data_IF_773584753660
#
_entry.id   IF_773584753660
#
_cell.length_a   1.000
_cell.length_b   1.000
_cell.length_c   1.000
_cell.angle_alpha   90.00
_cell.angle_beta   90.00
_cell.angle_gamma   90.00
#
_symmetry.space_group_name_H-M   'P 1'
#
loop_
_entity.id
_entity.type
_entity.pdbx_description
1 polymer ?
#
# COMPACT_ATOMS: atom_id res chain seq x y z
N UNK A 1 17.12 12.50 2.99
CA UNK A 1 16.16 13.21 2.56
C UNK A 1 15.17 12.81 3.54
N UNK A 2 14.10 13.56 5.01
CA UNK A 2 13.69 12.37 5.87
C UNK A 2 12.43 12.64 5.03
N UNK A 3 11.65 11.37 5.16
CA UNK A 3 10.40 10.81 4.79
C UNK A 3 9.35 11.78 5.68
N UNK A 4 8.48 12.43 4.65
CA UNK A 4 7.70 13.29 5.77
C UNK A 4 6.45 12.29 5.36
N UNK A 5 5.54 12.01 6.81
CA UNK A 5 4.49 10.84 7.07
C UNK A 5 3.06 11.76 6.83
N UNK A 6 3.19 12.72 6.77
CA UNK A 6 1.66 13.76 6.40
C UNK A 6 1.82 14.53 5.20
N UNK A 7 2.17 14.35 4.27
CA UNK A 7 2.38 15.75 3.10
C UNK A 7 1.32 16.01 2.88
N UNK A 8 1.03 17.51 2.84
CA UNK A 8 -0.12 18.22 2.07
C UNK A 8 -1.01 18.10 1.40
N UNK A 9 -2.35 17.94 0.82
CA UNK A 9 -3.00 18.07 -0.16
C UNK A 9 -2.75 18.20 -1.31
N UNK A 10 -1.79 19.70 -1.49
CA UNK A 10 -1.44 20.24 -2.70
C UNK A 10 0.01 19.05 -3.23
N UNK A 11 0.62 18.62 -2.10
CA UNK A 11 1.90 17.56 -2.51
C UNK A 11 1.24 16.30 -2.97
N UNK A 12 0.42 16.07 -2.25
CA UNK A 12 -0.41 14.68 -2.96
C UNK A 12 -1.01 14.54 -4.24
N UNK A 13 -1.78 15.71 -4.59
CA UNK A 13 -2.08 16.38 -5.96
C UNK A 13 -1.32 16.15 -6.61
N UNK A 14 0.06 17.36 -6.75
CA UNK A 14 1.43 17.13 -7.14
C UNK A 14 1.89 15.94 -7.57
N UNK A 15 1.66 14.83 -6.36
CA UNK A 15 2.30 13.59 -6.49
C UNK A 15 1.53 12.67 -7.91
N UNK A 16 -0.16 12.46 -7.38
CA UNK A 16 -1.09 11.84 -8.53
C UNK A 16 -0.67 12.58 -10.12
N UNK A 17 -1.07 13.56 -9.99
CA UNK A 17 -0.68 14.53 -11.44
C UNK A 17 0.41 13.69 -12.38
N UNK A 18 1.96 13.41 -11.15
CA UNK A 18 3.13 12.81 -12.06
C UNK A 18 2.98 11.23 -12.07
N UNK A 19 2.22 11.00 -10.99
CA UNK A 19 2.14 9.66 -11.37
C UNK A 19 1.36 9.15 -12.65
N UNK A 20 0.27 9.57 -12.84
CA UNK A 20 -0.93 9.75 -14.03
C UNK A 20 -0.27 10.42 -15.08
N UNK A 21 0.78 11.39 -15.16
CA UNK A 21 1.77 11.28 -16.21
C UNK A 21 2.47 10.36 -16.71
N UNK A 22 3.60 9.54 -15.96
CA UNK A 22 4.00 8.72 -15.87
C UNK A 22 3.61 7.30 -16.64
N UNK A 23 2.37 6.87 -16.10
CA UNK A 23 1.55 6.38 -16.54
C UNK A 23 1.20 6.13 -18.25
N UNK A 24 0.57 7.31 -18.22
CA UNK A 24 -0.09 7.75 -19.63
C UNK A 24 1.75 7.55 -20.60
N UNK A 25 2.55 7.95 -20.40
CA UNK A 25 4.20 8.00 -21.09
C UNK A 25 4.08 6.77 -21.39
N UNK A 26 4.10 5.31 -20.51
CA UNK A 26 4.27 4.14 -21.07
C UNK A 26 3.61 3.62 -21.35
N UNK A 27 1.91 3.60 -21.28
CA UNK A 27 1.00 3.40 -22.26
C UNK A 27 1.42 4.03 -23.51
N UNK A 28 1.85 5.30 -23.65
CA UNK A 28 2.37 5.34 -25.10
C UNK A 28 3.36 5.10 -25.88
N UNK A 29 4.16 4.41 -24.59
CA UNK A 29 5.73 3.79 -25.80
C UNK A 29 4.86 2.15 -25.92
N UNK A 30 4.01 1.75 -24.88
CA UNK A 30 3.44 0.08 -24.93
C UNK A 30 2.87 0.36 -26.35
N UNK A 31 2.03 1.26 -26.67
CA UNK A 31 1.08 1.37 -27.60
C UNK A 31 1.95 1.58 -29.58
N UNK A 32 3.10 2.11 -28.95
CA UNK A 32 3.82 2.12 -30.24
C UNK A 32 4.65 1.18 -30.52
N UNK A 33 5.17 -0.08 -29.28
CA UNK A 33 6.15 -1.02 -29.49
C UNK A 33 4.81 -1.83 -29.84
N UNK A 34 3.56 -2.35 -29.76
CA UNK A 34 2.60 -2.79 -30.22
C UNK A 34 2.05 -2.66 -31.79
N UNK A 35 2.36 -1.29 -32.20
CA UNK A 35 1.91 -1.07 -33.56
C UNK A 35 3.67 -1.54 -34.08
N UNK A 36 4.29 -1.94 -33.81
CA UNK A 36 5.53 -2.65 -34.87
C UNK A 36 5.73 -3.87 -34.61
N UNK A 37 5.53 -4.94 -33.68
CA UNK A 37 5.45 -6.31 -33.22
C UNK A 37 4.45 -7.10 -33.13
N UNK A 38 3.14 -6.20 -33.21
CA UNK A 38 2.08 -6.61 -32.65
C UNK A 38 1.67 -7.22 -32.14
N UNK A 39 0.29 -7.29 -31.56
CA UNK A 39 -0.55 -7.80 -29.75
C UNK A 39 -0.20 -9.14 -29.74
N UNK A 40 0.24 -10.21 -30.58
CA UNK A 40 0.85 -11.36 -30.20
C UNK A 40 1.81 -11.75 -29.73
N UNK A 41 2.74 -11.30 -29.61
CA UNK A 41 3.79 -11.46 -28.62
C UNK A 41 3.44 -11.30 -26.80
N UNK A 42 1.91 -10.72 -26.77
CA UNK A 42 1.94 -11.20 -25.13
C UNK A 42 1.06 -11.90 -24.64
N UNK A 43 1.68 -12.55 -23.58
CA UNK A 43 0.95 -13.50 -22.74
C UNK A 43 -0.54 -13.20 -22.65
N UNK A 44 -1.59 -13.49 -22.87
CA UNK A 44 -2.76 -13.28 -22.27
C UNK A 44 -3.08 -13.01 -20.86
N UNK A 45 -2.20 -12.76 -20.05
CA UNK A 45 -2.04 -12.50 -18.44
C UNK A 45 -1.56 -11.04 -18.54
N UNK A 46 -0.85 -10.57 -19.66
CA UNK A 46 -0.03 -9.37 -20.02
C UNK A 46 -0.77 -8.56 -20.75
N UNK A 47 -1.57 -9.00 -21.25
CA UNK A 47 -2.71 -8.88 -22.04
C UNK A 47 -3.93 -8.02 -21.38
N UNK A 48 -4.27 -9.35 -20.25
CA UNK A 48 -5.56 -8.57 -19.71
C UNK A 48 -4.59 -7.44 -18.62
N UNK A 49 -3.53 -7.65 -18.04
CA UNK A 49 -2.97 -6.54 -17.01
C UNK A 49 -2.62 -5.33 -17.77
N UNK A 50 -2.62 -5.11 -18.94
CA UNK A 50 -2.38 -3.77 -19.84
C UNK A 50 -3.97 -3.37 -20.09
N UNK A 51 -4.89 -4.25 -20.41
CA UNK A 51 -6.40 -3.81 -20.18
C UNK A 51 -6.66 -3.05 -18.58
N UNK A 52 -6.35 -3.78 -17.76
CA UNK A 52 -6.67 -3.54 -16.34
C UNK A 52 -6.02 -1.96 -16.54
N UNK A 53 -4.73 -2.10 -16.36
CA UNK A 53 -3.83 -0.68 -16.38
C UNK A 53 -4.37 0.56 -16.88
N UNK A 54 -4.72 0.25 -18.31
CA UNK A 54 -5.87 1.43 -19.41
C UNK A 54 -7.09 1.43 -18.30
N UNK A 55 -7.92 0.75 -17.78
CA UNK A 55 -8.90 1.36 -16.96
C UNK A 55 -8.39 2.29 -15.65
N UNK A 56 -7.53 1.29 -14.99
CA UNK A 56 -7.29 2.42 -13.71
C UNK A 56 -6.61 3.82 -14.05
N UNK A 57 -5.99 3.54 -15.54
CA UNK A 57 -5.58 4.99 -15.80
C UNK A 57 -6.89 6.11 -16.07
N UNK A 58 -7.77 5.53 -16.94
CA UNK A 58 -9.08 6.29 -16.84
C UNK A 58 -9.72 6.54 -15.29
N UNK A 59 -10.13 5.99 -14.40
CA UNK A 59 -10.50 6.41 -13.83
C UNK A 59 -9.89 6.97 -12.59
N UNK A 60 -8.14 6.57 -12.71
CA UNK A 60 -7.66 8.05 -11.69
C UNK A 60 -7.47 9.30 -12.45
N UNK A 61 -7.39 9.44 -13.78
CA UNK A 61 -7.96 10.04 -14.69
C UNK A 61 -9.24 11.23 -13.98
N UNK A 62 -10.28 10.38 -14.23
CA UNK A 62 -11.89 11.34 -13.82
C UNK A 62 -11.59 11.34 -12.73
N UNK A 63 -11.25 10.26 -11.71
CA UNK A 63 -10.66 11.01 -10.27
C UNK A 63 -10.46 12.72 -9.87
N UNK A 64 -8.77 12.45 -10.12
CA UNK A 64 -8.12 13.65 -10.38
C UNK A 64 -8.95 15.05 -10.84
N UNK A 65 -9.58 14.69 -12.14
CA UNK A 65 -10.21 15.98 -13.03
C UNK A 65 -11.48 16.84 -12.00
N UNK A 66 -12.63 15.13 -11.68
CA UNK A 66 -13.83 15.88 -10.82
C UNK A 66 -13.21 15.98 -9.36
N UNK A 67 -12.23 16.00 -8.65
CA UNK A 67 -11.94 16.27 -7.36
C UNK A 67 -12.63 15.23 -6.41
N UNK A 68 -12.62 13.84 -7.20
CA UNK A 68 -13.63 13.01 -6.49
C UNK A 68 -12.64 11.66 -6.01
N UNK A 69 -12.85 11.55 -4.70
CA UNK A 69 -12.35 10.18 -3.96
C UNK A 69 -12.80 8.58 -4.08
N UNK A 70 -14.20 8.83 -4.83
CA UNK A 70 -15.54 7.70 -5.15
C UNK A 70 -15.44 7.44 -6.31
N UNK A 71 -15.65 6.25 -6.78
CA UNK A 71 -15.67 5.74 -8.40
C UNK A 71 -16.57 4.83 -8.24
N UNK A 72 -17.77 4.23 -8.96
CA UNK A 72 -18.03 3.24 -9.03
C UNK A 72 -17.15 2.11 -9.61
N UNK A 73 -17.21 0.77 -8.76
CA UNK A 73 -16.32 0.19 -9.68
C UNK A 73 -15.02 0.48 -9.18
N UNK A 74 -14.46 1.10 -8.56
CA UNK A 74 -13.11 1.40 -8.64
C UNK A 74 -12.21 -0.12 -8.76
N UNK A 75 -11.28 0.00 -9.59
CA UNK A 75 -10.08 -1.31 -9.59
C UNK A 75 -9.22 -0.62 -8.72
N UNK A 76 -8.34 -1.52 -8.26
CA UNK A 76 -7.19 -0.96 -6.79
C UNK A 76 -6.22 -1.87 -7.02
N UNK A 77 -6.28 -2.87 -7.68
CA UNK A 77 -5.48 -3.56 -7.74
C UNK A 77 -5.52 -4.74 -9.15
N UNK A 78 -4.39 -4.69 -9.79
CA UNK A 78 -3.61 -4.79 -11.09
C UNK A 78 -4.04 -6.79 -11.27
N UNK A 79 -3.48 -7.38 -9.90
CA UNK A 79 -3.88 -8.68 -10.44
C UNK A 79 -5.37 -9.44 -9.88
N UNK A 80 -5.64 -8.65 -8.86
CA UNK A 80 -6.82 -8.80 -8.44
C UNK A 80 -8.19 -7.70 -9.01
N UNK A 81 -8.73 -7.36 -9.90
CA UNK A 81 -9.27 -6.34 -10.43
C UNK A 81 -10.77 -6.46 -9.51
N UNK A 82 -11.13 -7.62 -9.44
CA UNK A 82 -12.79 -8.17 -9.13
C UNK A 82 -13.03 -7.59 -7.61
N UNK A 83 -11.43 -7.45 -6.90
CA UNK A 83 -11.91 -7.36 -5.66
C UNK A 83 -12.06 -5.68 -5.53
N UNK A 84 -13.60 -5.39 -4.64
CA UNK A 84 -13.59 -4.24 -4.34
C UNK A 84 -13.10 -3.21 -3.43
N UNK A 85 -12.85 -2.05 -3.24
CA UNK A 85 -11.92 -1.31 -2.50
C UNK A 85 -13.14 -1.23 -0.91
N UNK A 86 -12.73 -1.52 0.19
CA UNK A 86 -13.66 -1.63 1.25
C UNK A 86 -13.01 -0.62 2.23
N UNK A 87 -13.90 0.55 2.06
CA UNK A 87 -13.64 1.77 3.66
C UNK A 87 -13.91 0.71 4.73
N UNK A 88 -12.68 0.51 5.31
CA UNK A 88 -13.10 -0.05 6.73
C UNK A 88 -12.74 1.11 7.57
N UNK A 89 -14.00 2.00 8.25
CA UNK A 89 -13.88 2.78 9.09
C UNK A 89 -14.05 1.99 10.38
N UNK A 90 -12.77 1.67 10.91
CA UNK A 90 -12.56 1.26 12.52
C UNK A 90 -12.43 2.53 13.22
N UNK A 91 -13.69 3.08 13.77
CA UNK A 91 -13.20 4.19 14.99
C UNK A 91 -12.40 3.47 16.10
N UNK A 92 -11.41 4.55 16.53
CA UNK A 92 -10.43 4.40 17.29
C UNK A 92 -8.79 2.63 17.33
N UNK A 93 -7.87 3.51 17.48
CA UNK A 93 -6.92 2.96 17.22
C UNK A 93 -5.95 2.98 15.96
N UNK A 94 -4.94 3.94 15.80
CA UNK A 94 -4.02 4.04 15.16
C UNK A 94 -3.34 2.74 15.20
N UNK A 95 -3.53 1.97 15.29
CA UNK A 95 -2.44 0.04 14.84
C UNK A 95 -1.78 0.21 16.26
N UNK A 96 -2.32 -0.03 17.54
CA UNK A 96 -1.89 -1.42 18.67
C UNK A 96 -1.42 -2.36 18.02
N UNK A 97 0.24 -2.61 17.48
CA UNK A 97 0.21 -3.81 17.38
C UNK A 97 0.20 -4.58 18.60
N UNK A 98 -0.49 -5.38 18.91
CA UNK A 98 -0.98 -6.33 20.17
C UNK A 98 0.41 -7.05 20.02
N UNK A 99 1.12 -6.93 20.98
CA UNK A 99 2.26 -7.86 21.83
C UNK A 99 1.53 -8.85 22.48
N UNK A 100 1.90 -10.23 21.88
CA UNK A 100 1.57 -11.41 22.21
C UNK A 100 2.28 -11.33 23.93
N UNK A 101 1.82 -11.08 24.84
CA UNK A 101 3.00 -11.54 25.98
C UNK A 101 2.54 -12.93 26.23
N UNK A 102 3.12 -13.85 26.24
CA UNK A 102 3.49 -14.94 26.42
C UNK A 102 3.72 -15.37 27.67
N UNK A 103 2.59 -16.02 28.76
CA UNK A 103 2.80 -15.97 29.98
C UNK A 103 3.83 -17.48 30.11
N UNK A 104 4.91 -17.51 31.08
CA UNK A 104 5.80 -18.49 31.26
C UNK A 104 5.44 -19.50 32.96
N UNK A 105 5.68 -20.28 32.85
CA UNK A 105 5.84 -20.89 34.51
C UNK A 105 6.41 -19.97 35.58
N UNK A 106 7.64 -19.19 34.79
CA UNK A 106 8.75 -18.71 35.87
C UNK A 106 8.58 -17.18 35.36
N UNK A 107 7.38 -16.36 34.77
CA UNK A 107 7.21 -14.86 34.64
C UNK A 107 7.08 -14.82 33.35
N UNK A 108 7.39 -13.22 33.08
CA UNK A 108 6.12 -12.50 32.24
C UNK A 108 7.80 -12.10 31.18
N UNK A 109 7.39 -12.42 29.95
CA UNK A 109 8.44 -11.87 29.03
C UNK A 109 7.83 -10.61 27.87
N UNK A 110 7.96 -9.65 28.03
CA UNK A 110 7.45 -8.16 27.23
C UNK A 110 8.83 -8.07 26.06
N UNK A 111 8.02 -7.83 24.80
CA UNK A 111 9.68 -7.32 23.79
C UNK A 111 8.91 -6.26 23.35
N UNK A 112 9.37 -4.31 23.71
CA UNK A 112 9.49 -3.56 23.23
C UNK A 112 9.67 -2.49 24.23
N UNK A 113 10.65 -1.57 24.30
CA UNK A 113 12.19 -1.35 24.23
C UNK A 113 12.10 -0.10 24.90
N UNK A 114 13.75 -0.04 25.59
CA UNK A 114 14.56 1.09 26.12
C UNK A 114 15.29 1.12 27.42
N UNK A 115 16.59 0.65 27.16
CA UNK A 115 17.51 1.11 28.31
C UNK A 115 17.81 0.44 29.74
N UNK A 116 18.83 0.36 29.65
CA UNK A 116 19.94 0.05 30.98
C UNK A 116 19.27 -1.58 31.51
N UNK A 117 20.60 -2.52 31.23
CA UNK A 117 21.22 -3.63 32.58
C UNK A 117 20.68 -3.03 33.39
N UNK A 118 19.39 -3.96 34.17
CA UNK A 118 20.38 -4.26 36.01
C UNK A 118 19.37 -5.34 36.48
N UNK A 119 20.27 -6.48 36.62
CA UNK A 119 20.32 -8.28 36.72
C UNK A 119 19.79 -7.76 38.30
N UNK A 120 18.61 -7.65 38.79
CA UNK A 120 17.95 -8.26 39.79
C UNK A 120 18.14 -9.83 40.42
N UNK A 121 19.08 -10.24 40.51
CA UNK A 121 19.78 -11.47 41.82
C UNK A 121 18.69 -11.26 42.91
N UNK A 122 17.33 -12.15 43.25
CA UNK A 122 17.46 -12.48 44.32
C UNK A 122 18.11 -13.62 45.15
N UNK A 123 19.23 -12.78 45.70
CA UNK A 123 19.76 -13.96 46.59
C UNK A 123 18.96 -14.07 47.72
N UNK A 124 18.45 -14.71 47.91
CA UNK A 124 18.10 -15.79 49.40
C UNK A 124 17.77 -16.87 49.61
N UNK A 125 18.54 -17.66 49.87
CA UNK A 125 18.17 -18.95 50.64
C UNK A 125 17.68 -18.87 51.85
N UNK A 126 17.28 -19.88 52.14
CA UNK A 126 16.21 -20.48 53.65
C UNK A 126 15.03 -21.06 52.66
N UNK A 127 14.76 -22.70 52.68
CA UNK A 127 15.67 -23.66 54.13
C UNK A 127 16.18 -25.10 52.67
#
# INVERSE_FOLDING_TARGET
MTKQQKPGFQKIWEGIECQLGYVKRNLFHIEKLVAQVGLNQLNPKQYLDLFVIHEIHRQQTLMYKTQSHSIEDRIVSIDQPHIRPIVRGKANAPVEIRCQAIRQPNGWLCLHTLGRLSRRHPSQRIY
#
